data_IF_735039122992
#
_entry.id   IF_735039122992
#
_cell.length_a   1.000
_cell.length_b   1.000
_cell.length_c   1.000
_cell.angle_alpha   90.00
_cell.angle_beta   90.00
_cell.angle_gamma   90.00
#
_symmetry.space_group_name_H-M   'P 1'
#
loop_
_entity.id
_entity.type
_entity.pdbx_description
1 polymer ?
#
# COMPACT_ATOMS: atom_id res chain seq x y z
N UNK A 1 -6.88 -20.07 -23.66
CA UNK A 1 -6.38 -19.33 -22.30
C UNK A 1 -5.27 -18.59 -22.11
N UNK A 2 -5.98 -17.45 -22.36
CA UNK A 2 -5.18 -16.26 -22.44
C UNK A 2 -5.89 -15.31 -21.38
N UNK A 3 -6.85 -15.56 -20.31
CA UNK A 3 -7.48 -14.38 -19.58
C UNK A 3 -7.02 -14.53 -18.18
N UNK A 4 -6.29 -15.37 -17.64
CA UNK A 4 -6.12 -15.62 -16.35
C UNK A 4 -5.16 -14.14 -15.65
N UNK A 5 -4.07 -14.32 -16.83
CA UNK A 5 -2.96 -13.13 -16.33
C UNK A 5 -3.28 -12.01 -16.61
N UNK A 6 -4.55 -11.87 -17.31
CA UNK A 6 -4.72 -9.98 -17.42
C UNK A 6 -5.64 -9.72 -16.37
N UNK A 7 -6.43 -10.60 -15.62
CA UNK A 7 -7.37 -10.53 -14.79
C UNK A 7 -6.35 -10.42 -13.00
N UNK A 8 -5.54 -11.22 -13.01
CA UNK A 8 -4.49 -10.99 -11.92
C UNK A 8 -3.87 -10.08 -12.59
N UNK A 9 -3.17 -9.36 -13.26
CA UNK A 9 -2.44 -8.17 -13.34
C UNK A 9 -3.03 -6.99 -13.16
N UNK A 10 -4.14 -7.21 -13.59
CA UNK A 10 -5.26 -5.91 -13.57
C UNK A 10 -6.12 -5.77 -11.70
N UNK A 11 -6.29 -6.91 -11.15
CA UNK A 11 -5.77 -7.18 -9.75
C UNK A 11 -4.79 -6.49 -8.90
N UNK A 12 -3.52 -6.52 -9.03
CA UNK A 12 -2.81 -6.40 -8.40
C UNK A 12 -2.14 -4.93 -8.82
N UNK A 13 -2.50 -4.46 -9.98
CA UNK A 13 -2.55 -3.07 -10.43
C UNK A 13 -3.49 -2.16 -10.03
N UNK A 14 -4.81 -2.47 -9.30
CA UNK A 14 -5.52 -1.97 -8.20
C UNK A 14 -4.94 -2.42 -6.86
N UNK A 15 -4.46 -3.01 -6.27
CA UNK A 15 -3.86 -3.06 -5.21
C UNK A 15 -2.94 -2.10 -5.19
N UNK A 16 -1.98 -1.90 -6.01
CA UNK A 16 -0.67 -0.48 -6.15
C UNK A 16 -1.48 0.85 -5.77
N UNK A 17 -2.44 1.01 -6.78
CA UNK A 17 -3.46 1.93 -6.22
C UNK A 17 -3.84 2.36 -4.74
N UNK A 18 -4.67 1.37 -4.26
CA UNK A 18 -5.02 1.54 -3.22
C UNK A 18 -4.06 1.28 -2.39
N UNK A 19 -2.88 1.16 -2.51
CA UNK A 19 -1.44 1.49 -1.69
C UNK A 19 -1.01 2.80 -1.66
N UNK A 20 -1.21 3.29 -2.78
CA UNK A 20 -0.73 4.62 -3.27
C UNK A 20 -1.92 5.80 -2.64
N UNK A 21 -3.47 5.29 -2.63
CA UNK A 21 -4.09 6.53 -1.92
C UNK A 21 -3.92 6.14 -0.69
N UNK A 22 -3.49 5.30 -0.13
CA UNK A 22 -3.24 4.95 1.56
C UNK A 22 -2.00 5.68 2.21
N UNK A 23 -1.49 5.87 0.96
CA UNK A 23 0.48 6.10 1.54
C UNK A 23 -0.01 7.83 1.33
N UNK A 24 -0.25 8.59 0.52
CA UNK A 24 -0.48 9.94 -0.06
C UNK A 24 -1.20 10.45 0.84
N UNK A 25 -2.48 9.85 1.39
CA UNK A 25 -3.65 10.26 2.24
C UNK A 25 -2.71 10.23 3.98
N UNK A 26 -2.37 9.03 4.42
CA UNK A 26 -1.89 9.12 5.64
C UNK A 26 -0.68 9.64 6.05
N UNK A 27 -0.19 9.41 5.04
CA UNK A 27 1.71 10.42 5.13
C UNK A 27 1.46 11.89 5.10
N UNK A 28 2.39 12.71 5.44
CA UNK A 28 2.60 14.19 4.74
C UNK A 28 4.05 13.95 3.81
N UNK A 29 4.05 14.62 2.94
CA UNK A 29 5.04 14.54 1.70
C UNK A 29 5.46 14.10 0.66
N UNK A 30 4.62 12.74 0.49
CA UNK A 30 4.68 11.67 -0.13
C UNK A 30 4.23 11.77 -1.58
N UNK A 31 4.99 12.43 -2.32
CA UNK A 31 5.18 12.66 -3.60
C UNK A 31 5.15 11.76 -5.22
N UNK A 32 6.38 10.96 -4.62
CA UNK A 32 6.42 9.58 -5.64
C UNK A 32 6.72 8.41 -4.61
N UNK A 33 5.84 7.47 -5.64
CA UNK A 33 6.31 6.03 -4.93
C UNK A 33 6.63 4.99 -5.63
N UNK A 34 7.79 4.10 -5.51
CA UNK A 34 8.37 3.13 -6.22
C UNK A 34 8.17 1.49 -5.67
N UNK A 35 7.31 0.67 -6.24
CA UNK A 35 7.20 -0.53 -6.17
C UNK A 35 8.24 -1.39 -6.38
N UNK A 36 8.94 -2.41 -5.06
CA UNK A 36 10.00 -2.73 -5.67
C UNK A 36 9.75 -4.45 -5.37
N UNK A 37 9.55 -5.00 -4.73
CA UNK A 37 9.57 -6.31 -5.09
C UNK A 37 7.98 -6.88 -4.55
N UNK A 38 7.35 -8.10 -4.83
CA UNK A 38 6.37 -8.53 -4.61
C UNK A 38 6.43 -10.35 -4.51
N UNK A 39 6.01 -10.60 -3.30
CA UNK A 39 6.97 -11.81 -2.70
C UNK A 39 5.22 -12.18 -1.96
N UNK A 40 5.03 -13.90 -1.80
CA UNK A 40 3.86 -14.48 -1.18
C UNK A 40 4.41 -15.43 -0.16
N UNK A 41 3.30 -15.20 0.78
CA UNK A 41 3.61 -16.19 2.11
C UNK A 41 3.14 -17.58 1.65
N UNK A 42 3.76 -18.51 2.47
CA UNK A 42 3.04 -20.01 2.31
C UNK A 42 1.54 -20.14 3.19
N UNK A 43 1.20 -18.63 3.62
CA UNK A 43 -0.29 -18.25 4.13
C UNK A 43 -1.47 -18.29 3.27
N UNK A 44 -0.67 -17.59 2.09
CA UNK A 44 -1.53 -17.13 1.07
C UNK A 44 -1.33 -15.55 1.22
N UNK A 45 -1.10 -15.16 2.04
CA UNK A 45 -0.82 -13.56 2.09
C UNK A 45 0.28 -13.07 1.03
N UNK A 46 -0.09 -12.05 0.25
CA UNK A 46 1.34 -11.12 -0.80
C UNK A 46 1.69 -10.19 0.29
N UNK A 47 2.81 -9.87 0.08
CA UNK A 47 3.45 -8.48 0.44
C UNK A 47 4.23 -7.95 -0.55
N UNK A 48 3.68 -6.48 -0.75
CA UNK A 48 4.46 -6.10 -1.83
C UNK A 48 5.16 -4.82 -1.20
N UNK A 49 6.58 -4.74 -1.97
CA UNK A 49 7.21 -3.83 -1.12
C UNK A 49 7.27 -2.78 -2.19
N UNK A 50 8.43 -1.64 -1.48
CA UNK A 50 8.79 -0.19 -2.05
C UNK A 50 9.21 0.64 -1.25
N UNK A 51 9.18 1.70 -1.96
CA UNK A 51 10.06 3.21 -1.60
C UNK A 51 9.06 4.27 -1.99
N UNK A 52 9.49 5.53 -1.00
CA UNK A 52 8.72 6.85 -1.17
C UNK A 52 9.76 7.86 -1.60
N UNK A 53 9.61 8.78 -2.81
CA UNK A 53 10.24 9.73 -2.69
C UNK A 53 12.15 9.93 -3.58
N UNK A 54 11.87 8.41 -3.62
CA UNK A 54 13.45 8.07 -3.98
C UNK A 54 14.30 7.97 -3.07
N UNK A 55 13.59 8.00 -1.65
CA UNK A 55 14.60 7.31 -0.69
C UNK A 55 14.40 6.34 0.15
N UNK A 56 15.19 4.99 -0.11
CA UNK A 56 15.09 3.66 -0.22
C UNK A 56 15.31 3.73 1.60
N UNK A 57 15.02 4.59 2.37
CA UNK A 57 15.04 4.55 4.24
C UNK A 57 13.76 5.09 4.27
N UNK A 58 12.99 5.46 3.32
CA UNK A 58 11.40 5.60 3.38
C UNK A 58 10.57 4.08 2.48
N UNK A 59 10.99 3.43 3.32
CA UNK A 59 10.44 1.71 2.69
C UNK A 59 8.93 1.51 3.63
N UNK A 60 8.15 0.74 3.17
CA UNK A 60 6.80 0.16 3.22
C UNK A 60 7.13 -1.73 2.85
N UNK A 61 6.02 -2.27 3.51
CA UNK A 61 5.40 -3.09 2.72
C UNK A 61 4.41 -3.27 3.30
N UNK A 62 3.81 -3.58 2.34
CA UNK A 62 1.54 -3.77 2.28
C UNK A 62 1.49 -4.81 1.94
N UNK A 63 0.70 -5.61 2.71
CA UNK A 63 0.71 -7.24 2.89
C UNK A 63 -1.59 -7.25 3.22
N UNK A 64 -1.46 -8.05 1.62
CA UNK A 64 -2.68 -8.62 0.75
C UNK A 64 -3.05 -9.72 1.30
N UNK A 65 -4.04 -9.74 2.14
CA UNK A 65 -4.33 -11.46 2.14
C UNK A 65 -5.31 -12.04 1.03
N UNK A 66 -4.90 -12.69 0.19
CA UNK A 66 -5.78 -13.70 -0.77
C UNK A 66 -6.87 -13.34 -1.03
N UNK A 67 -7.52 -12.48 -2.31
CA UNK A 67 -8.65 -12.57 -2.37
C UNK A 67 -9.65 -11.33 -1.89
N UNK A 68 -8.66 -10.16 -1.06
CA UNK A 68 -9.25 -9.78 -0.47
C UNK A 68 -8.76 -7.45 -1.07
N UNK A 69 -9.28 -6.51 -0.86
CA UNK A 69 -8.08 -5.57 -1.43
C UNK A 69 -8.08 -5.15 -0.17
N UNK A 70 -6.38 -4.20 -0.16
CA UNK A 70 -5.54 -3.33 0.28
C UNK A 70 -6.80 -2.49 1.02
N UNK A 71 -6.62 -2.29 2.66
CA UNK A 71 -6.84 -1.53 3.05
C UNK A 71 -6.20 -0.76 4.22
N UNK A 72 -5.52 -0.86 5.25
CA UNK A 72 -4.47 -0.61 5.86
C UNK A 72 -3.68 -1.82 6.22
N UNK A 73 -2.52 -2.33 5.98
CA UNK A 73 -1.79 -3.43 6.55
C UNK A 73 -0.08 -3.23 6.20
N UNK A 74 0.41 -3.91 6.59
CA UNK A 74 1.70 -4.18 6.24
C UNK A 74 2.51 -2.61 7.63
N UNK A 75 3.58 -3.04 7.39
CA UNK A 75 5.03 -2.07 7.70
C UNK A 75 5.82 -0.91 7.23
N UNK A 76 5.91 -0.01 7.99
CA UNK A 76 6.82 0.91 6.93
C UNK A 76 7.94 1.12 8.37
N UNK A 77 9.44 1.60 7.16
CA UNK A 77 10.15 2.24 8.37
C UNK A 77 9.99 3.16 9.52
N UNK A 78 11.17 3.04 10.51
CA UNK A 78 10.82 4.51 11.34
C UNK A 78 10.93 5.64 10.68
N UNK A 79 11.71 6.42 9.83
CA UNK A 79 11.68 7.30 8.88
C UNK A 79 10.46 7.71 8.47
N UNK A 80 9.69 6.90 7.62
CA UNK A 80 8.27 6.81 6.87
C UNK A 80 7.66 7.24 8.15
N UNK A 81 7.12 6.58 8.78
CA UNK A 81 6.48 6.34 10.12
C UNK A 81 6.28 7.79 10.96
N UNK A 82 7.30 8.30 11.05
CA UNK A 82 7.90 10.11 11.58
C UNK A 82 6.88 11.17 10.64
N UNK A 83 6.73 10.70 9.25
CA UNK A 83 6.22 10.93 8.40
C UNK A 83 4.55 10.85 8.28
N UNK A 84 4.05 10.06 9.32
CA UNK A 84 2.71 9.88 9.63
C UNK A 84 2.26 11.22 9.97
N UNK A 85 0.17 11.63 9.74
CA UNK A 85 -0.15 12.90 9.72
C UNK A 85 -0.59 12.51 10.83
N UNK A 86 -0.37 13.77 12.03
CA UNK A 86 -1.13 13.87 13.10
C UNK A 86 -2.15 13.63 13.65
N UNK A 87 -3.49 13.18 12.91
CA UNK A 87 -4.17 12.94 12.99
C UNK A 87 -4.94 11.33 13.03
N UNK A 88 -3.76 10.99 12.30
CA UNK A 88 -3.44 9.23 11.62
C UNK A 88 -2.52 8.32 12.64
N UNK A 89 -1.47 9.26 13.21
CA UNK A 89 -0.82 8.63 14.05
C UNK A 89 -1.51 7.78 15.39
N UNK A 90 -2.42 7.83 15.67
CA UNK A 90 -3.21 6.64 16.42
C UNK A 90 -3.75 5.76 15.46
N UNK A 91 -4.50 5.88 14.87
CA UNK A 91 -5.09 5.01 14.08
C UNK A 91 -5.55 5.46 12.42
N UNK A 92 -4.34 5.17 11.37
CA UNK A 92 -4.29 5.28 9.64
C UNK A 92 -5.84 4.79 9.61
N UNK A 93 -6.04 6.12 8.59
CA UNK A 93 -7.68 5.75 7.80
C UNK A 93 -7.49 4.71 6.74
N UNK A 94 -8.51 3.44 6.46
CA UNK A 94 -8.60 2.92 5.86
C UNK A 94 -8.43 3.16 4.14
N UNK A 95 -8.19 2.63 3.55
CA UNK A 95 -8.67 2.95 1.97
C UNK A 95 -10.08 3.26 1.52
N UNK A 96 -10.94 2.32 2.26
CA UNK A 96 -12.27 2.17 2.32
C UNK A 96 -13.10 3.42 3.01
N UNK A 97 -12.42 3.72 3.55
CA UNK A 97 -13.09 5.09 4.51
C UNK A 97 -12.58 6.31 4.08
N UNK A 98 -11.18 6.26 3.36
CA UNK A 98 -10.62 7.50 2.93
C UNK A 98 -11.33 7.40 1.21
N UNK A 99 -12.01 6.68 0.54
CA UNK A 99 -12.96 7.11 -0.90
C UNK A 99 -14.37 7.20 0.15
N UNK A 100 -15.00 7.27 0.91
CA UNK A 100 -16.12 7.83 1.07
C UNK A 100 -16.19 9.20 1.77
N UNK A 101 -14.91 9.53 1.71
CA UNK A 101 -14.45 11.38 2.23
C UNK A 101 -14.33 12.18 0.72
N UNK A 102 -14.12 11.37 -0.55
CA UNK A 102 -13.85 12.01 -1.55
C UNK A 102 -15.03 11.89 -2.94
N UNK A 103 -16.12 11.32 -2.30
CA UNK A 103 -17.41 11.41 -2.59
C UNK A 103 -18.41 12.36 -2.19
#
# INVERSE_FOLDING_TARGET
MHNKNVEEEAYWDKQKERITLFLKYNYEGVDKITFEDTYKLPTGTVGIDGYVNDDKELDFSADIDSGMNFEAGGSTSAKLADMSKKEYRVKKKTVSDILKDID
#
